data_IF_773171611666
#
_entry.id   IF_773171611666
#
_cell.length_a   1.000
_cell.length_b   1.000
_cell.length_c   1.000
_cell.angle_alpha   90.00
_cell.angle_beta   90.00
_cell.angle_gamma   90.00
#
_symmetry.space_group_name_H-M   'P 1'
#
loop_
_entity.id
_entity.type
_entity.pdbx_description
1 polymer ?
#
# COMPACT_ATOMS: atom_id res chain seq x y z
N UNK A 1 -4.71 -4.42 16.83
CA UNK A 1 -5.64 -3.40 15.68
C UNK A 1 -5.49 -2.38 17.39
N UNK A 2 -5.66 -1.17 16.97
CA UNK A 2 -5.49 0.15 18.30
C UNK A 2 -4.02 0.44 18.20
N UNK A 3 -3.21 -0.17 17.55
CA UNK A 3 -1.43 -0.21 17.62
C UNK A 3 -1.07 1.12 16.78
N UNK A 4 -0.42 1.25 17.26
CA UNK A 4 0.51 2.13 16.11
C UNK A 4 1.21 1.74 15.00
N UNK A 5 1.15 1.89 14.05
CA UNK A 5 1.54 1.36 12.57
C UNK A 5 2.74 1.61 13.04
N UNK A 6 3.88 0.42 12.61
CA UNK A 6 5.59 0.86 12.64
C UNK A 6 6.04 1.57 11.38
N UNK A 7 6.49 2.82 11.73
CA UNK A 7 6.76 3.45 10.41
C UNK A 7 7.80 2.67 9.74
N UNK A 8 8.16 3.88 8.69
CA UNK A 8 9.00 3.15 7.57
C UNK A 8 8.99 4.19 6.57
N UNK A 9 10.39 4.38 6.19
CA UNK A 9 10.91 4.86 4.82
C UNK A 9 10.58 4.53 4.08
N UNK A 10 10.17 3.99 2.44
CA UNK A 10 10.53 3.65 1.41
C UNK A 10 10.77 4.57 0.43
N UNK A 11 11.52 4.85 -0.92
CA UNK A 11 12.14 5.14 -2.04
C UNK A 11 12.46 4.12 -2.86
N UNK A 12 11.46 4.51 -3.98
CA UNK A 12 11.66 3.81 -5.51
C UNK A 12 12.26 4.46 -6.51
N UNK A 13 13.21 3.92 -7.48
CA UNK A 13 13.58 4.44 -8.04
C UNK A 13 13.08 4.29 -9.64
N UNK A 14 12.56 5.25 -10.48
CA UNK A 14 12.47 4.74 -12.05
C UNK A 14 13.12 5.46 -12.87
N UNK A 15 13.28 4.69 -13.73
CA UNK A 15 14.39 5.78 -14.96
C UNK A 15 14.59 7.01 -14.97
N UNK A 16 13.58 7.80 -14.75
CA UNK A 16 13.47 9.18 -14.76
C UNK A 16 13.19 9.70 -13.42
N UNK A 17 12.98 9.28 -12.53
CA UNK A 17 12.32 9.75 -11.04
C UNK A 17 12.62 8.99 -9.93
N UNK A 18 12.64 9.61 -8.96
CA UNK A 18 12.61 8.83 -7.36
C UNK A 18 11.68 9.04 -6.79
N UNK A 19 10.53 8.10 -6.02
CA UNK A 19 9.86 8.27 -5.33
C UNK A 19 10.07 7.98 -3.60
N UNK A 20 9.08 8.34 -2.88
CA UNK A 20 9.71 8.19 -1.37
C UNK A 20 8.14 8.26 -1.32
N UNK A 21 7.79 7.74 0.18
CA UNK A 21 6.84 7.63 1.30
C UNK A 21 7.55 7.30 2.44
N UNK A 22 7.15 8.47 3.66
CA UNK A 22 7.81 8.47 4.78
C UNK A 22 6.42 8.15 5.39
N UNK A 23 5.87 7.27 6.37
CA UNK A 23 4.82 7.34 6.91
C UNK A 23 4.52 8.09 8.21
N UNK A 24 5.66 8.85 8.76
CA UNK A 24 5.70 10.00 9.96
C UNK A 24 5.09 10.77 9.13
N UNK A 25 5.27 11.48 8.14
CA UNK A 25 4.59 12.44 7.04
C UNK A 25 3.31 12.56 6.85
N UNK A 26 2.49 11.70 6.46
CA UNK A 26 1.29 11.54 6.47
C UNK A 26 0.49 11.44 7.06
N UNK A 27 0.60 11.74 8.70
CA UNK A 27 0.12 12.02 9.85
C UNK A 27 -0.88 13.44 9.31
N UNK A 28 -2.18 13.19 9.84
CA UNK A 28 -3.40 14.14 9.87
C UNK A 28 -4.29 13.93 8.30
N UNK A 29 -3.98 12.47 7.75
CA UNK A 29 -4.77 11.89 7.05
C UNK A 29 -4.98 10.38 7.05
N UNK A 30 -6.01 10.10 6.42
CA UNK A 30 -6.33 8.57 7.15
C UNK A 30 -5.39 8.04 5.63
N UNK A 31 -4.49 6.89 6.15
CA UNK A 31 -3.84 5.68 5.22
C UNK A 31 -4.14 4.76 4.96
N UNK A 32 -4.41 4.03 4.06
CA UNK A 32 -4.42 2.68 3.49
C UNK A 32 -2.85 1.94 3.00
N UNK A 33 -2.61 1.06 3.94
CA UNK A 33 -1.36 0.82 3.38
C UNK A 33 -1.81 -0.82 2.72
N UNK A 34 -1.41 -1.18 1.50
CA UNK A 34 -1.56 -1.90 0.76
C UNK A 34 -0.02 -2.84 0.61
N UNK A 35 0.27 -4.13 0.89
CA UNK A 35 1.34 -4.55 0.36
C UNK A 35 0.76 -5.99 -0.18
N UNK A 36 1.72 -5.96 -1.23
CA UNK A 36 1.43 -7.14 -2.44
C UNK A 36 2.79 -7.65 -2.93
N UNK A 37 2.18 -8.43 -4.12
CA UNK A 37 3.29 -8.67 -5.04
C UNK A 37 2.95 -9.34 -6.06
N UNK A 38 3.42 -8.93 -7.43
CA UNK A 38 2.73 -9.58 -8.63
C UNK A 38 2.16 -11.37 -8.68
N UNK A 39 3.52 -11.77 -7.88
CA UNK A 39 3.41 -12.93 -8.11
C UNK A 39 2.36 -13.77 -6.88
N UNK A 40 1.56 -13.12 -6.41
CA UNK A 40 0.28 -13.34 -5.46
C UNK A 40 -0.62 -12.54 -5.83
N UNK A 41 -1.39 -13.30 -6.47
CA UNK A 41 -3.08 -13.53 -7.20
C UNK A 41 -3.90 -12.64 -6.24
N UNK A 42 -4.04 -12.75 -5.17
CA UNK A 42 -4.99 -12.18 -4.27
C UNK A 42 -4.69 -11.19 -3.76
N UNK A 43 -3.37 -10.64 -3.38
CA UNK A 43 -3.19 -9.40 -2.98
C UNK A 43 -2.86 -8.47 -4.18
N UNK A 44 -2.56 -8.47 -5.18
CA UNK A 44 -2.53 -8.28 -6.59
C UNK A 44 -3.62 -7.60 -7.21
N UNK A 45 -5.20 -9.07 -6.69
CA UNK A 45 -6.27 -8.52 -7.27
C UNK A 45 -6.79 -7.56 -6.00
N UNK A 46 -6.54 -7.81 -4.73
CA UNK A 46 -7.05 -6.68 -3.91
C UNK A 46 -6.74 -5.17 -3.74
N UNK A 47 -5.22 -5.43 -4.25
CA UNK A 47 -4.28 -3.95 -4.58
C UNK A 47 -5.59 -2.97 -5.71
N UNK A 48 -5.57 -3.97 -6.52
CA UNK A 48 -5.92 -2.95 -7.50
C UNK A 48 -7.65 -2.43 -7.30
N UNK A 49 -8.56 -3.55 -6.98
CA UNK A 49 -10.00 -3.23 -6.00
C UNK A 49 -9.58 -2.19 -4.89
N UNK A 50 -8.97 -1.82 -3.84
CA UNK A 50 -8.35 -0.89 -3.64
C UNK A 50 -8.61 0.63 -4.02
N UNK A 51 -7.35 0.46 -5.10
CA UNK A 51 -7.40 1.17 -5.70
C UNK A 51 -8.43 2.13 -6.32
N UNK A 52 -9.36 1.20 -7.21
CA UNK A 52 -10.56 1.42 -7.83
C UNK A 52 -11.53 2.15 -6.92
N UNK A 53 -11.82 1.47 -6.22
CA UNK A 53 -12.59 2.61 -5.02
C UNK A 53 -12.25 3.69 -4.35
N UNK A 54 -10.90 3.96 -3.91
CA UNK A 54 -10.36 5.32 -3.76
C UNK A 54 -10.23 6.68 -5.03
N UNK A 55 -10.24 5.95 -5.91
CA UNK A 55 -10.33 6.69 -7.05
C UNK A 55 -12.24 7.23 -7.21
N UNK A 56 -13.03 6.45 -6.32
CA UNK A 56 -14.09 7.02 -6.63
C UNK A 56 -14.95 7.30 -5.58
N UNK A 57 -13.66 7.59 -4.85
CA UNK A 57 -14.46 8.67 -3.06
C UNK A 57 -14.47 9.75 -3.76
N UNK A 58 -15.23 10.47 -3.08
CA UNK A 58 -14.78 12.14 -2.92
C UNK A 58 -14.03 12.64 -1.85
N UNK A 59 -12.98 11.45 -0.97
CA UNK A 59 -12.55 12.14 0.29
C UNK A 59 -11.22 12.48 0.00
N UNK A 60 -10.86 13.58 0.08
CA UNK A 60 -9.31 13.90 -0.02
C UNK A 60 -7.92 13.68 1.27
N UNK A 61 -8.72 13.53 2.13
CA UNK A 61 -8.07 13.27 3.03
C UNK A 61 -7.53 11.54 3.43
N UNK A 62 -7.81 11.10 2.44
CA UNK A 62 -7.36 9.63 2.41
C UNK A 62 -6.18 9.64 1.18
N UNK A 63 -4.83 8.92 2.17
CA UNK A 63 -3.68 8.55 0.85
C UNK A 63 -3.73 6.76 1.01
N UNK A 64 -3.10 6.57 -0.39
CA UNK A 64 -2.94 5.18 -0.28
C UNK A 64 -1.35 4.42 -0.35
N UNK A 65 -0.84 4.01 0.41
CA UNK A 65 0.61 3.93 0.00
C UNK A 65 0.56 2.26 -0.49
N UNK A 66 1.02 2.31 -1.61
CA UNK A 66 0.45 0.33 -1.88
C UNK A 66 2.23 0.04 -2.03
N UNK A 67 2.52 -1.01 -1.79
CA UNK A 67 3.93 -1.45 -1.58
C UNK A 67 3.95 -3.20 -2.51
N UNK A 68 4.27 -3.25 -3.47
CA UNK A 68 4.89 -4.43 -3.85
C UNK A 68 6.15 -4.64 -3.61
N UNK A 69 6.64 -6.24 -3.27
CA UNK A 69 7.32 -6.48 -2.76
C UNK A 69 8.07 -7.57 -4.24
N UNK A 70 7.55 -7.26 -5.59
CA UNK A 70 8.61 -7.94 -6.46
C UNK A 70 9.86 -7.18 -6.57
N UNK A 71 10.62 -8.41 -6.97
CA UNK A 71 12.07 -8.43 -6.60
C UNK A 71 12.46 -7.39 -8.60
N UNK A 72 11.82 -7.61 -8.69
CA UNK A 72 12.33 -7.51 -10.40
C UNK A 72 11.20 -5.77 -10.40
N UNK A 73 11.66 -4.16 -10.81
CA UNK A 73 10.90 -3.55 -10.75
C UNK A 73 10.41 -3.11 -12.50
N UNK A 74 10.82 -4.09 -13.33
CA UNK A 74 9.99 -4.52 -14.79
C UNK A 74 8.66 -4.94 -14.47
N UNK A 75 8.83 -5.81 -13.68
CA UNK A 75 7.36 -6.92 -13.64
C UNK A 75 6.84 -6.31 -12.42
N UNK A 76 7.08 -5.72 -11.65
CA UNK A 76 6.26 -4.34 -10.85
C UNK A 76 5.40 -3.25 -11.76
N UNK A 77 6.44 -2.73 -12.76
CA UNK A 77 5.52 -1.85 -13.37
C UNK A 77 4.96 -2.09 -14.44
N UNK A 78 4.84 -3.52 -15.29
CA UNK A 78 4.37 -4.24 -16.16
C UNK A 78 3.05 -4.56 -15.51
N UNK A 79 3.23 -4.61 -14.28
CA UNK A 79 1.56 -5.16 -13.40
C UNK A 79 1.01 -3.92 -12.85
N UNK A 80 1.56 -2.88 -12.81
CA UNK A 80 0.73 -1.46 -12.34
C UNK A 80 -0.07 -1.08 -13.73
N UNK A 81 1.00 -1.21 -15.04
CA UNK A 81 0.41 -0.91 -16.39
C UNK A 81 -0.76 -1.71 -16.59
N UNK A 82 -1.07 -2.88 -16.52
CA UNK A 82 -1.83 -3.92 -16.92
C UNK A 82 -2.85 -3.52 -15.92
N UNK A 83 -2.77 -3.06 -14.77
CA UNK A 83 -4.17 -3.09 -13.95
C UNK A 83 -4.31 -1.99 -13.44
N UNK A 84 -3.91 -0.97 -14.66
CA UNK A 84 -4.51 0.51 -14.32
C UNK A 84 -4.39 0.96 -13.34
N UNK A 85 -3.55 0.90 -12.65
CA UNK A 85 -3.32 1.41 -11.24
C UNK A 85 -2.65 2.82 -11.30
N UNK A 86 -3.45 3.94 -11.10
CA UNK A 86 -2.99 5.54 -11.13
C UNK A 86 -2.71 5.90 -9.76
N UNK A 87 -2.77 5.64 -9.21
CA UNK A 87 -2.28 5.94 -7.26
C UNK A 87 -0.63 6.49 -7.58
N UNK A 88 -0.40 7.73 -7.27
CA UNK A 88 0.77 8.15 -7.16
C UNK A 88 2.10 7.40 -6.36
N UNK A 89 1.28 6.69 -5.28
CA UNK A 89 2.30 6.59 -4.05
C UNK A 89 2.29 4.89 -4.29
N UNK A 90 2.41 4.78 -5.47
CA UNK A 90 2.41 3.26 -5.62
C UNK A 90 4.21 2.56 -5.75
N UNK A 91 4.81 2.32 -4.77
CA UNK A 91 6.33 2.43 -4.62
C UNK A 91 6.66 0.15 -4.95
N UNK A 92 7.95 -0.20 -5.08
CA UNK A 92 8.19 -1.41 -5.14
C UNK A 92 9.77 -1.75 -4.42
N UNK A 93 9.48 -2.68 -3.50
CA UNK A 93 10.82 -3.00 -2.42
C UNK A 93 11.65 -4.09 -3.05
N UNK A 94 12.27 -3.83 -3.74
CA UNK A 94 13.07 -4.95 -4.46
C UNK A 94 13.76 -5.70 -3.73
N UNK A 95 14.05 -5.52 -2.65
CA UNK A 95 14.86 -6.81 -1.60
C UNK A 95 13.91 -7.78 -1.39
N UNK A 96 12.50 -7.56 -1.64
CA UNK A 96 11.44 -8.51 -1.49
C UNK A 96 11.26 -8.89 -0.44
N UNK A 97 11.07 -10.69 0.16
CA UNK A 97 11.24 -10.79 1.55
C UNK A 97 12.45 -10.85 2.67
N UNK A 98 13.07 -9.99 2.04
CA UNK A 98 14.28 -10.19 2.85
C UNK A 98 14.42 -8.46 3.74
N UNK A 99 13.60 -7.86 2.89
CA UNK A 99 13.24 -6.02 3.28
C UNK A 99 13.07 -6.51 4.81
N UNK A 100 13.57 -5.30 5.16
CA UNK A 100 13.10 -4.98 6.97
C UNK A 100 11.38 -4.46 6.95
N UNK A 101 11.17 -4.38 6.19
CA UNK A 101 9.50 -3.92 5.85
C UNK A 101 8.77 -4.90 5.77
N UNK A 102 9.32 -5.86 5.27
CA UNK A 102 8.60 -7.34 4.97
C UNK A 102 8.59 -7.86 6.55
N UNK A 103 9.56 -7.62 7.22
CA UNK A 103 9.73 -8.33 8.55
C UNK A 103 8.75 -7.20 9.61
N UNK A 104 8.88 -6.09 9.66
CA UNK A 104 8.27 -5.34 10.73
C UNK A 104 6.78 -5.49 10.34
N UNK A 105 6.22 -5.31 9.29
CA UNK A 105 4.82 -6.19 9.00
C UNK A 105 4.63 -7.71 9.49
N UNK A 106 5.21 -7.98 9.63
CA UNK A 106 5.00 -9.81 9.66
C UNK A 106 4.36 -10.30 8.66
N UNK A 107 4.88 -9.97 7.38
CA UNK A 107 3.98 -10.16 6.16
C UNK A 107 4.53 -11.88 5.08
N UNK A 108 5.01 -12.71 6.44
CA UNK A 108 5.68 -13.88 5.96
C UNK A 108 4.13 -14.86 6.14
N UNK A 109 3.32 -14.02 6.94
CA UNK A 109 2.14 -15.07 7.20
C UNK A 109 1.47 -14.88 5.88
N UNK A 110 1.60 -13.83 4.88
CA UNK A 110 0.79 -13.38 3.44
C UNK A 110 0.77 -11.53 3.32
N UNK A 111 0.85 -11.47 2.31
CA UNK A 111 0.10 -10.09 2.24
C UNK A 111 -0.98 -9.83 2.63
N UNK A 112 -1.04 -8.35 3.30
CA UNK A 112 -2.04 -7.91 3.66
C UNK A 112 -2.32 -6.50 3.51
N UNK A 113 -3.46 -5.43 3.98
CA UNK A 113 -3.36 -4.30 3.92
C UNK A 113 -3.82 -4.04 5.28
N UNK A 114 -4.03 -2.47 5.65
CA UNK A 114 -3.79 -1.92 7.41
C UNK A 114 -4.60 -0.68 6.78
N UNK A 115 -5.42 0.34 7.12
CA UNK A 115 -6.34 1.54 7.32
C UNK A 115 -6.00 1.62 8.78
N UNK A 116 -5.00 2.65 8.91
CA UNK A 116 -4.56 3.75 9.43
C UNK A 116 -5.63 5.12 9.90
N UNK A 117 -5.56 5.66 10.77
CA UNK A 117 -6.36 6.98 11.16
C UNK A 117 -5.30 8.04 11.18
N UNK A 118 -5.94 9.28 11.22
CA UNK A 118 -4.79 10.28 11.34
C UNK A 118 -4.08 10.61 11.94
N UNK A 119 -4.36 9.80 12.88
CA UNK A 119 -2.96 9.68 13.92
C UNK A 119 -1.94 8.56 13.73
N UNK A 120 -2.32 7.54 12.80
CA UNK A 120 -1.30 6.67 12.25
C UNK A 120 -2.20 5.65 12.68
N UNK A 121 -2.76 5.41 14.03
CA UNK A 121 -3.22 3.90 14.51
C UNK A 121 -4.02 3.12 13.39
N UNK A 122 -3.61 2.09 13.38
CA UNK A 122 -4.18 0.87 13.22
C UNK A 122 -6.06 0.72 13.74
N UNK A 123 -7.00 0.97 12.64
CA UNK A 123 -8.34 0.85 12.99
C UNK A 123 -8.83 -0.21 11.81
N UNK A 124 -8.33 -0.61 11.18
CA UNK A 124 -8.77 -1.98 10.14
C UNK A 124 -7.43 -2.75 9.62
N UNK A 125 -7.85 -4.36 9.43
CA UNK A 125 -6.84 -5.04 8.68
C UNK A 125 -7.50 -5.79 7.65
N UNK A 126 -7.29 -6.41 6.68
CA UNK A 126 -6.87 -7.27 5.64
C UNK A 126 -8.91 -6.42 5.04
N UNK A 127 -9.09 -5.66 4.53
CA UNK A 127 -10.33 -5.12 4.53
C UNK A 127 -10.33 -5.17 3.15
N UNK A 128 -11.92 -5.37 2.47
CA UNK A 128 -12.15 -5.37 1.00
C UNK A 128 -12.63 -3.72 0.59
N UNK A 129 -12.65 -3.39 -0.96
CA UNK A 129 -13.40 -2.18 -1.46
C UNK A 129 -14.25 -2.13 -0.88
N UNK A 130 -15.37 -3.00 -0.50
CA UNK A 130 -16.55 -3.03 0.20
C UNK A 130 -16.42 -2.07 1.66
N UNK A 131 -15.67 -2.87 2.62
CA UNK A 131 -15.66 -2.44 3.72
C UNK A 131 -14.66 -1.08 3.97
N UNK A 132 -13.78 -0.67 2.90
CA UNK A 132 -13.10 0.48 2.85
C UNK A 132 -14.43 1.67 2.74
N UNK A 133 -15.49 1.74 1.82
CA UNK A 133 -16.17 2.46 2.01
C UNK A 133 -16.70 2.86 3.26
N UNK A 134 -17.32 1.69 3.82
CA UNK A 134 -18.03 2.33 5.27
C UNK A 134 -17.25 2.83 6.16
N UNK A 135 -15.87 2.72 6.08
CA UNK A 135 -14.69 3.29 7.32
C UNK A 135 -14.85 4.85 6.59
N UNK A 136 -14.62 4.87 5.44
CA UNK A 136 -14.54 6.32 5.10
C UNK A 136 -15.73 7.06 4.55
N UNK A 137 -17.08 6.68 4.73
CA UNK A 137 -18.43 7.69 4.90
C UNK A 137 -19.13 7.87 5.72
#
# INVERSE_FOLDING_TARGET
>A
MGDIAPDFVIQTMSAKQSFKADLSELKGKYVLLSFWASYDAQSRMQNASLSNALRSTSRSNVEMVSVSFDEYQSIFEETIRKDQIVTPTCFVETKGESSGLFKKYRLGRGFTNYLLDDNGVIIAKNISAAELSSYLN
#
